data_IF_466609725395
#
_entry.id   IF_466609725395
#
_cell.length_a   1.000
_cell.length_b   1.000
_cell.length_c   1.000
_cell.angle_alpha   90.00
_cell.angle_beta   90.00
_cell.angle_gamma   90.00
#
_symmetry.space_group_name_H-M   'P 1'
#
loop_
_entity.id
_entity.type
_entity.pdbx_description
1 polymer ?
#
# COMPACT_ATOMS: atom_id res chain seq x y z
N UNK A 1 10.98 3.20 -15.63
CA UNK A 1 12.05 3.54 -15.02
C UNK A 1 11.87 3.26 -13.63
N UNK A 2 12.52 1.80 -13.38
CA UNK A 2 12.81 1.67 -11.83
C UNK A 2 13.25 2.38 -10.71
N UNK A 3 12.73 3.17 -9.82
CA UNK A 3 13.35 3.81 -8.40
C UNK A 3 14.64 2.55 -7.80
N UNK A 4 15.73 2.90 -8.27
CA UNK A 4 17.02 1.91 -7.95
C UNK A 4 17.69 2.70 -6.79
N UNK A 5 17.27 3.77 -6.06
CA UNK A 5 17.56 4.60 -5.24
C UNK A 5 17.48 3.73 -3.77
N UNK A 6 18.79 4.34 -3.16
CA UNK A 6 19.00 3.43 -1.50
C UNK A 6 17.50 4.12 -1.26
N UNK A 7 16.81 3.49 -0.38
CA UNK A 7 16.00 3.51 1.01
C UNK A 7 16.67 4.90 1.84
N UNK A 8 15.68 5.65 2.36
CA UNK A 8 15.89 6.90 2.50
C UNK A 8 16.29 6.34 3.97
N UNK A 9 17.17 6.59 4.75
CA UNK A 9 17.43 6.18 6.01
C UNK A 9 16.95 6.13 7.27
N UNK A 10 16.09 7.39 6.86
CA UNK A 10 15.30 7.55 7.89
C UNK A 10 13.85 6.22 7.73
N UNK A 11 13.68 5.61 7.05
CA UNK A 11 12.33 4.62 6.63
C UNK A 11 12.93 3.43 6.92
N UNK A 12 14.11 2.87 7.35
CA UNK A 12 15.09 2.11 7.57
C UNK A 12 14.54 1.12 8.56
N UNK A 13 14.31 1.88 9.36
CA UNK A 13 14.01 1.32 11.10
C UNK A 13 12.52 1.12 11.56
N UNK A 14 11.34 1.79 10.21
CA UNK A 14 10.23 1.14 9.71
C UNK A 14 10.21 0.26 9.32
N UNK A 15 10.83 -0.58 8.25
CA UNK A 15 10.54 -1.46 7.06
C UNK A 15 11.30 -2.56 8.07
N UNK A 16 11.81 -2.80 9.15
CA UNK A 16 12.63 -3.70 9.62
C UNK A 16 11.27 -4.81 10.49
N UNK A 17 10.30 -4.10 10.20
CA UNK A 17 8.87 -5.31 10.88
C UNK A 17 7.87 -5.34 10.30
N UNK A 18 8.47 -5.07 8.32
CA UNK A 18 7.40 -5.53 7.48
C UNK A 18 8.35 -6.29 6.48
N UNK A 19 8.00 -6.91 5.51
CA UNK A 19 8.05 -7.50 4.45
C UNK A 19 8.44 -6.29 3.65
N UNK A 20 9.20 -5.69 2.90
CA UNK A 20 9.27 -4.46 1.74
C UNK A 20 9.96 -5.58 0.91
N UNK A 21 9.58 -5.24 -0.55
CA UNK A 21 9.50 -5.84 -1.86
C UNK A 21 9.86 -4.88 -2.23
N UNK A 22 10.88 -4.39 -3.50
CA UNK A 22 11.14 -3.73 -4.99
C UNK A 22 10.36 -4.43 -5.96
N UNK A 23 9.34 -3.61 -6.99
CA UNK A 23 8.94 -4.89 -8.10
C UNK A 23 8.61 -4.04 -9.08
N UNK A 24 9.05 -4.29 -10.25
CA UNK A 24 8.98 -3.40 -11.63
C UNK A 24 7.57 -2.85 -11.63
N UNK A 25 7.38 -1.78 -12.16
CA UNK A 25 6.17 -0.53 -12.19
C UNK A 25 5.16 -1.58 -13.40
N UNK A 26 5.97 -1.84 -14.22
CA UNK A 26 5.22 -2.72 -15.24
C UNK A 26 4.13 -3.71 -14.82
N UNK A 27 4.80 -4.64 -14.27
CA UNK A 27 4.40 -5.65 -13.17
C UNK A 27 3.31 -5.10 -12.47
N UNK A 28 3.27 -4.20 -11.42
CA UNK A 28 2.33 -3.80 -10.78
C UNK A 28 1.27 -3.00 -11.38
N UNK A 29 1.38 -2.45 -12.89
CA UNK A 29 0.60 -1.84 -13.64
C UNK A 29 -0.73 -2.88 -14.48
N UNK A 30 -0.22 -4.15 -14.30
CA UNK A 30 -1.00 -5.39 -14.88
C UNK A 30 -2.22 -5.41 -14.33
N UNK A 31 -1.98 -5.09 -12.36
CA UNK A 31 -2.40 -5.83 -11.53
C UNK A 31 -3.24 -4.58 -10.48
N UNK A 32 -2.96 -3.39 -10.88
CA UNK A 32 -3.34 -2.29 -10.31
C UNK A 32 -3.58 -1.38 -11.20
N UNK A 33 -4.89 -0.58 -10.65
CA UNK A 33 -5.29 0.29 -11.51
C UNK A 33 -5.35 2.19 -10.71
N UNK A 34 -4.52 2.94 -11.35
CA UNK A 34 -4.58 4.36 -10.74
C UNK A 34 -5.73 5.17 -10.89
N UNK A 35 -6.32 6.28 -10.07
CA UNK A 35 -7.32 6.72 -10.49
C UNK A 35 -6.89 7.89 -11.86
N UNK A 36 -7.84 8.00 -12.62
CA UNK A 36 -7.92 9.12 -14.10
C UNK A 36 -6.84 10.49 -14.05
N UNK A 37 -6.52 9.77 -14.58
CA UNK A 37 -5.26 11.62 -15.19
C UNK A 37 -4.06 11.36 -14.01
N UNK A 38 -3.90 10.39 -13.06
CA UNK A 38 -2.92 9.83 -12.51
C UNK A 38 -1.59 8.62 -12.21
N UNK A 39 -0.63 8.95 -11.55
CA UNK A 39 0.19 7.60 -11.81
C UNK A 39 0.00 6.59 -10.83
N UNK A 40 0.62 4.98 -11.46
CA UNK A 40 0.59 4.00 -10.24
C UNK A 40 1.10 4.38 -8.78
N UNK A 41 1.92 5.27 -8.88
CA UNK A 41 3.14 5.17 -7.53
C UNK A 41 2.78 6.48 -6.73
N UNK A 42 1.54 6.88 -7.47
CA UNK A 42 1.26 8.87 -6.74
C UNK A 42 0.16 7.86 -5.82
N UNK A 43 -0.50 6.47 -6.04
CA UNK A 43 -1.21 6.17 -4.96
C UNK A 43 -0.73 4.92 -3.89
N UNK A 44 -1.60 5.11 -2.65
CA UNK A 44 -1.55 4.29 -2.05
C UNK A 44 -2.31 2.95 -2.09
N UNK A 45 -1.89 1.60 -1.99
CA UNK A 45 -2.95 0.16 -1.88
C UNK A 45 -3.12 -0.53 -1.04
N UNK A 46 -4.17 -1.23 -1.15
CA UNK A 46 -4.62 -2.15 -0.07
C UNK A 46 -4.99 -3.34 -0.45
N UNK A 47 -4.35 -4.37 -0.76
CA UNK A 47 -4.63 -5.82 -1.23
C UNK A 47 -4.76 -6.78 -0.09
N UNK A 48 -5.99 -7.91 -0.36
CA UNK A 48 -6.21 -8.59 0.37
C UNK A 48 -5.18 -9.95 0.57
N UNK A 49 -5.05 -10.87 1.53
CA UNK A 49 -3.89 -12.45 0.79
C UNK A 49 -4.66 -12.74 -0.04
N UNK A 50 -5.39 -12.91 -0.52
CA UNK A 50 -5.95 -13.59 -1.32
C UNK A 50 -5.41 -12.98 -3.11
N UNK A 51 -5.06 -11.63 -2.91
CA UNK A 51 -4.60 -10.98 -4.56
C UNK A 51 -5.66 -10.08 -4.52
N UNK A 52 -6.98 -9.35 -3.36
CA UNK A 52 -8.11 -8.18 -4.23
C UNK A 52 -7.54 -7.62 -3.71
N UNK A 53 -7.79 -6.20 -4.63
CA UNK A 53 -7.65 -5.16 -4.36
C UNK A 53 -8.75 -4.47 -2.94
N UNK A 54 -8.58 -4.26 -2.21
CA UNK A 54 -9.24 -4.00 -1.31
C UNK A 54 -9.97 -2.37 -1.23
N UNK A 55 -8.44 -1.19 -0.89
CA UNK A 55 -8.43 0.20 -1.34
C UNK A 55 -7.38 0.58 -2.00
N UNK A 56 -7.95 1.67 -2.51
CA UNK A 56 -7.55 3.22 -3.27
C UNK A 56 -7.07 4.25 -2.80
N UNK A 57 -6.09 4.72 -2.01
CA UNK A 57 -5.85 6.07 -1.03
C UNK A 57 -5.78 7.14 -3.04
N UNK A 58 -6.43 8.26 -2.12
CA UNK A 58 -6.39 9.47 -3.37
C UNK A 58 -4.44 9.58 -3.40
N UNK A 59 -4.18 10.02 -4.36
CA UNK A 59 -3.49 10.62 -4.82
C UNK A 59 -3.32 11.90 -4.14
N UNK A 60 -1.37 12.14 -3.82
CA UNK A 60 -1.02 12.99 -2.92
C UNK A 60 -1.98 13.56 -1.70
N UNK A 61 -2.11 12.11 -0.68
CA UNK A 61 -1.77 12.50 0.38
C UNK A 61 -1.27 13.72 1.06
N UNK A 62 -1.87 14.75 2.03
CA UNK A 62 -1.40 15.59 3.02
C UNK A 62 -1.78 15.15 3.92
N UNK A 63 -1.12 15.60 5.06
CA UNK A 63 -0.98 15.11 6.47
C UNK A 63 -2.46 15.42 7.13
N UNK A 64 -3.19 15.96 6.86
CA UNK A 64 -4.93 15.37 7.13
C UNK A 64 -5.33 13.98 6.30
N UNK A 65 -4.94 14.05 5.12
CA UNK A 65 -5.26 13.07 4.23
C UNK A 65 -5.02 11.86 5.02
N UNK A 66 -3.31 11.88 5.09
CA UNK A 66 -2.70 10.17 5.86
C UNK A 66 -3.70 10.33 7.34
N UNK A 67 -3.44 11.46 7.95
CA UNK A 67 -4.07 10.50 8.92
C UNK A 67 -5.77 9.71 8.82
N UNK A 68 -6.89 10.51 7.71
CA UNK A 68 -7.58 9.80 7.43
C UNK A 68 -7.52 8.75 7.26
N UNK A 69 -6.09 8.28 6.10
CA UNK A 69 -5.94 6.87 5.60
C UNK A 69 -5.64 6.34 6.72
N UNK A 70 -4.75 6.47 7.75
CA UNK A 70 -4.57 5.46 9.05
C UNK A 70 -5.92 5.65 9.92
N UNK A 71 -6.45 5.98 10.32
CA UNK A 71 -7.88 5.52 11.03
C UNK A 71 -8.88 4.87 9.60
N UNK A 72 -9.11 4.66 8.25
CA UNK A 72 -9.96 4.12 7.59
C UNK A 72 -9.47 2.69 7.67
N UNK A 73 -7.59 2.31 7.58
CA UNK A 73 -7.13 1.11 7.43
C UNK A 73 -6.99 0.60 8.99
N UNK A 74 -7.03 1.27 9.96
CA UNK A 74 -7.33 0.69 11.29
C UNK A 74 -8.66 0.11 11.55
N UNK A 75 -9.66 0.68 10.98
CA UNK A 75 -10.85 0.19 10.80
C UNK A 75 -11.05 -1.19 9.82
N UNK A 76 -10.51 -1.40 8.86
CA UNK A 76 -10.21 -2.19 8.28
C UNK A 76 -9.85 -3.52 8.73
N UNK A 77 -8.91 -3.23 9.37
CA UNK A 77 -8.33 -3.94 9.90
C UNK A 77 -8.67 -4.75 11.26
N UNK A 78 -9.11 -4.13 11.77
CA UNK A 78 -10.39 -4.52 12.44
C UNK A 78 -11.69 -5.41 12.47
N UNK A 79 -11.90 -4.80 11.11
CA UNK A 79 -12.95 -5.39 10.61
C UNK A 79 -12.37 -6.75 9.75
N UNK A 80 -11.30 -7.05 9.62
CA UNK A 80 -10.94 -8.07 8.49
C UNK A 80 -10.42 -9.16 9.73
N UNK A 81 -10.02 -9.14 11.06
CA UNK A 81 -9.71 -9.88 12.07
C UNK A 81 -10.11 -11.50 12.06
N UNK A 82 -11.55 -11.64 10.93
CA UNK A 82 -11.78 -12.67 10.85
C UNK A 82 -10.96 -13.89 9.92
N UNK A 83 -10.05 -13.09 9.13
CA UNK A 83 -9.19 -13.69 8.05
C UNK A 83 -8.00 -14.24 8.22
N UNK A 84 -8.04 -14.38 9.76
CA UNK A 84 -6.75 -15.07 10.00
C UNK A 84 -6.94 -16.71 10.54
N UNK A 85 -8.35 -16.58 9.71
CA UNK A 85 -8.59 -18.25 10.03
C UNK A 85 -8.08 -19.56 9.19
N UNK A 86 -7.32 -19.14 8.53
CA UNK A 86 -6.14 -19.69 7.33
C UNK A 86 -5.23 -20.43 8.02
N UNK A 87 -4.82 -21.34 8.47
CA UNK A 87 -3.86 -20.90 9.94
C UNK A 87 -2.54 -21.08 9.25
N UNK A 88 -1.34 -19.82 9.50
CA UNK A 88 0.10 -20.32 9.38
C UNK A 88 0.81 -21.57 10.50
#
# INVERSE_FOLDING_TARGET
MTDTNAVDARLKLALTEATVLRVPVDAMAQWLLPAIGQRLEDHLYVVDPLGNLMMRFPANLDAAGAAKAKRDLDRLLRASGSWDKEGR
#
